data_IF_036495855140
#
_entry.id   IF_036495855140
#
_cell.length_a   1.000
_cell.length_b   1.000
_cell.length_c   1.000
_cell.angle_alpha   90.00
_cell.angle_beta   90.00
_cell.angle_gamma   90.00
#
_symmetry.space_group_name_H-M   'P 1'
#
loop_
_entity.id
_entity.type
_entity.pdbx_description
1 polymer ?
#
# COMPACT_ATOMS: atom_id res chain seq x y z
N UNK A 1 10.30 -15.93 -15.91
CA UNK A 1 9.98 -16.27 -14.18
C UNK A 1 8.58 -15.34 -13.89
N UNK A 2 7.82 -15.82 -13.59
CA UNK A 2 6.59 -15.29 -13.10
C UNK A 2 6.41 -15.39 -11.72
N UNK A 3 7.28 -15.86 -10.63
CA UNK A 3 6.88 -16.33 -9.14
C UNK A 3 6.94 -15.03 -8.48
N UNK A 4 7.05 -13.64 -8.31
CA UNK A 4 6.79 -12.67 -7.66
C UNK A 4 5.49 -12.40 -7.57
N UNK A 5 4.76 -12.09 -8.43
CA UNK A 5 3.42 -12.17 -8.74
C UNK A 5 2.52 -12.92 -8.35
N UNK A 6 2.28 -13.99 -8.67
CA UNK A 6 1.62 -15.13 -7.69
C UNK A 6 1.81 -15.06 -6.30
N UNK A 7 2.90 -15.09 -5.88
CA UNK A 7 3.40 -15.11 -4.28
C UNK A 7 2.63 -13.92 -3.88
N UNK A 8 3.02 -12.58 -4.29
CA UNK A 8 2.20 -11.23 -3.81
C UNK A 8 0.58 -11.21 -3.61
N UNK A 9 -0.13 -11.97 -4.84
CA UNK A 9 -1.13 -11.42 -4.85
C UNK A 9 -1.64 -12.77 -4.09
N UNK A 10 -1.19 -14.17 -3.51
CA UNK A 10 -1.69 -14.82 -2.55
C UNK A 10 -1.37 -14.46 -1.15
N UNK A 11 -0.47 -13.94 -1.06
CA UNK A 11 -0.21 -13.34 0.32
C UNK A 11 -0.41 -12.33 0.54
N UNK A 12 -0.33 -10.82 -0.11
CA UNK A 12 -0.78 -9.24 0.13
C UNK A 12 -2.00 -9.37 -0.53
N UNK A 13 -2.85 -9.95 -1.57
CA UNK A 13 -3.88 -9.63 -1.84
C UNK A 13 -4.05 -8.51 -3.03
N UNK A 14 -2.69 -9.25 -3.80
CA UNK A 14 -1.99 -7.71 -5.03
C UNK A 14 -1.69 -7.08 -4.81
N UNK A 15 -1.37 -6.40 -3.68
CA UNK A 15 -0.75 -4.91 -3.11
C UNK A 15 1.09 -5.61 -3.27
N UNK A 16 1.71 -4.26 -3.85
CA UNK A 16 3.01 -4.31 -3.74
C UNK A 16 3.37 -3.02 -2.81
N UNK A 17 4.47 -3.76 -1.79
CA UNK A 17 5.02 -2.55 -0.77
C UNK A 17 5.76 -1.78 -1.67
N UNK A 18 5.70 -0.41 -1.39
CA UNK A 18 6.69 0.35 -1.94
C UNK A 18 8.11 0.28 -1.26
N UNK A 19 8.72 -0.68 -1.95
CA UNK A 19 9.96 -1.86 -1.81
C UNK A 19 10.02 -2.99 -1.81
N UNK A 20 11.28 -3.83 -1.98
CA UNK A 20 11.24 -4.87 -2.45
C UNK A 20 10.87 -5.90 -1.32
N UNK A 21 9.83 -6.79 -1.45
CA UNK A 21 9.65 -7.60 -0.04
C UNK A 21 9.60 -8.97 -0.85
N UNK A 22 10.71 -9.92 -0.38
CA UNK A 22 10.90 -11.34 -0.19
C UNK A 22 10.22 -12.11 1.08
N UNK A 23 9.66 -12.97 0.39
CA UNK A 23 9.06 -13.69 1.75
C UNK A 23 9.03 -15.32 1.78
N UNK A 24 9.47 -15.92 2.60
CA UNK A 24 9.61 -17.30 2.45
C UNK A 24 8.32 -17.61 3.63
N UNK A 25 7.24 -18.52 2.80
CA UNK A 25 5.96 -18.76 3.58
C UNK A 25 6.64 -19.95 4.78
N UNK A 26 7.12 -19.88 6.24
CA UNK A 26 6.97 -21.25 6.95
C UNK A 26 8.82 -20.56 7.15
N UNK A 27 9.07 -19.42 6.76
CA UNK A 27 10.90 -18.98 7.06
C UNK A 27 10.75 -17.27 6.92
N UNK A 28 11.78 -17.06 7.13
CA UNK A 28 12.46 -15.66 6.66
C UNK A 28 11.71 -14.16 6.16
N UNK A 29 12.15 -13.36 6.20
CA UNK A 29 11.65 -12.36 4.77
C UNK A 29 13.12 -11.39 4.87
N UNK A 30 13.14 -11.05 3.12
CA UNK A 30 14.02 -10.08 2.88
C UNK A 30 13.59 -8.32 2.88
N UNK A 31 13.60 -7.92 3.09
CA UNK A 31 12.72 -6.40 3.02
C UNK A 31 14.02 -5.12 2.39
N UNK A 32 13.42 -4.64 0.98
CA UNK A 32 14.59 -3.30 1.12
C UNK A 32 13.57 -1.80 0.59
N UNK A 33 14.15 -0.90 1.21
CA UNK A 33 13.54 0.79 1.55
C UNK A 33 12.82 0.60 2.92
N UNK A 34 13.44 -0.59 3.92
CA UNK A 34 12.34 -0.15 5.10
C UNK A 34 13.46 0.93 5.75
N UNK A 35 12.60 2.11 5.79
CA UNK A 35 12.98 3.33 6.88
C UNK A 35 13.31 3.13 8.45
N UNK A 36 12.68 2.38 8.67
CA UNK A 36 12.24 2.03 10.31
C UNK A 36 11.85 0.91 10.73
N UNK A 37 11.37 1.00 12.42
CA UNK A 37 10.77 0.07 13.15
C UNK A 37 9.67 0.69 13.75
N UNK A 38 8.24 1.07 13.79
CA UNK A 38 7.56 1.06 14.47
C UNK A 38 7.21 0.08 15.61
N UNK A 39 7.86 -0.85 15.52
CA UNK A 39 7.60 -2.06 16.67
C UNK A 39 8.13 -3.53 16.00
N UNK A 40 8.86 -4.16 17.35
CA UNK A 40 9.51 -5.43 17.52
C UNK A 40 9.36 -6.22 18.19
N UNK A 41 9.10 -7.59 17.89
CA UNK A 41 8.90 -8.24 19.24
C UNK A 41 9.19 -9.82 18.59
N UNK A 42 9.51 -11.12 19.49
CA UNK A 42 9.35 -12.12 18.47
C UNK A 42 8.51 -12.74 18.00
N UNK A 43 7.23 -11.95 17.74
CA UNK A 43 5.90 -12.34 17.34
C UNK A 43 5.46 -11.66 16.15
N UNK A 44 5.86 -10.66 16.62
CA UNK A 44 5.75 -9.40 15.53
C UNK A 44 6.61 -8.12 14.94
N UNK A 45 6.64 -7.99 13.61
CA UNK A 45 7.27 -6.54 13.11
C UNK A 45 6.82 -5.78 12.62
N UNK A 46 6.58 -4.37 12.98
CA UNK A 46 5.57 -3.27 11.90
C UNK A 46 7.04 -2.66 11.33
N UNK A 47 7.31 -2.54 9.71
CA UNK A 47 8.15 -2.11 8.86
C UNK A 47 7.45 -0.93 8.26
N UNK A 48 8.64 0.46 8.63
CA UNK A 48 8.32 1.27 7.36
C UNK A 48 8.69 1.77 6.76
N UNK A 49 8.01 2.19 5.55
CA UNK A 49 8.48 2.37 4.44
C UNK A 49 7.80 3.58 4.07
N UNK A 50 8.41 4.04 2.93
CA UNK A 50 8.28 5.78 2.57
C UNK A 50 6.19 5.79 2.47
N UNK A 51 6.21 5.43 1.97
CA UNK A 51 4.59 5.23 1.38
C UNK A 51 3.47 4.16 2.13
N UNK A 52 3.84 3.82 3.18
CA UNK A 52 3.28 3.18 3.95
C UNK A 52 3.68 1.96 5.28
N UNK A 53 3.21 1.21 5.91
CA UNK A 53 3.45 0.28 6.74
C UNK A 53 3.53 -1.02 6.26
N UNK A 54 4.29 -2.17 6.33
CA UNK A 54 3.87 -3.58 6.53
C UNK A 54 4.27 -4.22 7.91
N UNK A 55 3.00 -4.99 8.36
CA UNK A 55 3.44 -5.65 9.70
C UNK A 55 3.14 -6.99 8.89
N UNK A 56 4.43 -8.08 9.88
CA UNK A 56 4.74 -9.53 9.61
C UNK A 56 4.45 -9.97 10.89
N UNK A 57 3.57 -11.04 10.79
CA UNK A 57 3.39 -11.94 12.39
C UNK A 57 4.02 -12.83 11.85
N UNK A 58 4.36 -13.64 13.38
CA UNK A 58 5.22 -14.89 12.58
C UNK A 58 5.54 -14.72 14.40
N UNK A 59 6.63 -16.75 14.55
CA UNK A 59 7.08 -17.00 15.79
C UNK A 59 8.75 -16.95 15.56
N UNK A 60 9.25 -16.56 16.14
CA UNK A 60 10.50 -16.62 16.78
C UNK A 60 11.24 -15.88 16.01
N UNK A 61 10.38 -14.36 15.60
CA UNK A 61 11.17 -13.42 14.48
C UNK A 61 12.33 -12.52 15.28
N UNK A 62 13.27 -12.53 14.35
CA UNK A 62 14.78 -11.70 14.88
C UNK A 62 15.18 -11.09 13.98
N UNK A 63 15.63 -9.52 13.98
CA UNK A 63 16.27 -9.08 12.62
C UNK A 63 17.88 -9.57 12.38
N UNK A 64 18.28 -10.30 11.40
CA UNK A 64 19.20 -10.65 11.26
C UNK A 64 20.20 -9.83 10.63
N UNK A 65 19.88 -9.16 9.91
CA UNK A 65 20.52 -7.71 9.62
C UNK A 65 19.59 -6.31 8.55
N UNK A 66 19.75 -5.31 8.96
CA UNK A 66 19.57 -4.04 8.84
C UNK A 66 20.47 -3.00 8.59
N UNK A 67 20.78 -3.01 7.29
CA UNK A 67 21.42 -1.99 6.86
C UNK A 67 21.89 -0.99 5.49
N UNK A 68 21.41 0.17 5.38
CA UNK A 68 21.06 1.05 4.49
C UNK A 68 19.83 0.48 3.57
N UNK A 69 18.96 0.51 4.55
CA UNK A 69 17.69 0.39 4.12
C UNK A 69 16.75 -1.60 3.61
N UNK A 70 18.04 -2.14 3.93
CA UNK A 70 18.06 -3.16 3.76
C UNK A 70 17.78 -4.15 5.02
N UNK A 71 17.20 -5.45 4.84
CA UNK A 71 16.31 -5.60 6.39
C UNK A 71 16.44 -7.35 6.02
N UNK A 72 17.01 -8.13 6.79
CA UNK A 72 16.72 -9.80 6.69
C UNK A 72 15.82 -10.14 7.80
N UNK A 73 15.23 -10.30 7.54
CA UNK A 73 14.12 -11.23 8.99
C UNK A 73 14.13 -12.93 8.91
N UNK A 74 14.70 -13.27 9.65
CA UNK A 74 14.90 -14.68 10.42
C UNK A 74 13.43 -15.02 11.47
N UNK A 75 13.16 -16.26 11.62
CA UNK A 75 12.18 -16.84 12.21
C UNK A 75 11.03 -17.49 10.79
N UNK A 76 9.60 -18.12 11.39
CA UNK A 76 8.94 -18.47 10.59
C UNK A 76 7.74 -17.16 10.55
N UNK A 77 7.60 -16.67 9.65
CA UNK A 77 6.44 -15.49 9.36
C UNK A 77 5.18 -16.35 8.85
N UNK A 78 4.06 -16.15 9.85
CA UNK A 78 2.70 -16.85 9.53
C UNK A 78 2.00 -16.01 8.41
N UNK A 79 2.17 -14.30 8.88
CA UNK A 79 1.11 -13.95 7.62
C UNK A 79 1.61 -12.48 7.46
N UNK A 80 1.36 -11.25 6.64
CA UNK A 80 1.89 -10.40 6.43
C UNK A 80 0.77 -9.22 6.02
N UNK A 81 0.83 -8.19 6.38
CA UNK A 81 -0.53 -7.35 5.67
C UNK A 81 0.49 -5.37 5.34
N UNK A 82 -0.35 -4.60 4.60
CA UNK A 82 0.38 -3.69 4.06
C UNK A 82 -0.49 -2.47 4.00
N UNK A 83 -0.28 -1.91 4.87
CA UNK A 83 -1.11 -0.34 5.41
C UNK A 83 -0.37 0.98 4.21
N UNK A 84 -1.03 1.28 3.41
CA UNK A 84 -0.39 2.22 2.48
C UNK A 84 -0.75 3.77 3.29
N UNK A 85 0.11 4.50 3.09
CA UNK A 85 -0.26 5.64 3.61
C UNK A 85 -1.20 6.78 3.18
N UNK A 86 -2.04 6.73 3.57
CA UNK A 86 -3.09 7.64 3.12
C UNK A 86 -2.33 9.11 2.88
N UNK A 87 -2.41 9.53 1.67
CA UNK A 87 -2.32 11.06 1.82
C UNK A 87 -3.55 11.92 2.35
N UNK A 88 -2.78 12.32 3.28
CA UNK A 88 -3.58 13.41 4.43
C UNK A 88 -4.17 14.38 3.14
N UNK A 89 -5.68 14.60 2.51
CA UNK A 89 -5.58 15.72 2.02
C UNK A 89 -5.62 16.80 3.50
N UNK A 90 -4.93 17.46 2.49
CA UNK A 90 -5.27 19.21 3.58
C UNK A 90 -6.41 19.55 3.12
N UNK A 91 -6.54 19.94 4.70
CA UNK A 91 -7.64 20.74 4.45
C UNK A 91 -7.63 22.17 4.26
N UNK A 92 -8.19 22.62 3.14
CA UNK A 92 -8.04 23.79 2.69
C UNK A 92 -8.25 23.59 1.02
N UNK A 93 -8.67 22.99 -0.14
CA UNK A 93 -9.07 22.94 -1.25
C UNK A 93 -10.26 23.69 -1.29
N UNK A 94 -11.38 24.89 -0.80
CA UNK A 94 -12.24 25.41 -0.69
C UNK A 94 -12.54 25.94 -2.41
N UNK A 95 -12.76 25.18 -3.33
CA UNK A 95 -13.09 25.46 -4.78
C UNK A 95 -14.58 26.47 -4.61
N UNK A 96 -14.51 27.91 -3.56
CA UNK A 96 -16.09 28.91 -4.17
C UNK A 96 -15.56 29.43 -5.36
N UNK A 97 -16.63 29.36 -5.99
CA UNK A 97 -16.50 29.72 -7.59
C UNK A 97 -18.12 29.20 -8.17
N UNK A 98 -18.34 30.74 -7.60
CA UNK A 98 -19.63 31.41 -8.65
C UNK A 98 -20.73 30.88 -9.45
N UNK A 99 -21.92 30.92 -9.00
CA UNK A 99 -23.16 30.97 -9.57
C UNK A 99 -23.20 32.28 -10.81
N UNK A 100 -23.73 31.35 -12.02
CA UNK A 100 -24.49 32.55 -13.33
C UNK A 100 -25.52 31.94 -13.72
N UNK A 101 -26.68 32.65 -13.17
CA UNK A 101 -27.43 32.36 -14.01
C UNK A 101 -27.74 32.97 -15.70
N UNK A 102 -27.96 31.87 -16.74
CA UNK A 102 -28.99 32.52 -17.67
C UNK A 102 -29.56 31.50 -18.47
N UNK A 103 -30.99 31.96 -17.68
CA UNK A 103 -32.29 31.53 -18.68
C UNK A 103 -32.04 32.29 -20.30
N UNK A 104 -32.14 31.74 -21.58
CA UNK A 104 -32.89 32.21 -22.55
C UNK A 104 -33.25 31.09 -23.42
N UNK A 105 -34.82 31.25 -23.50
CA UNK A 105 -35.88 30.35 -24.55
C UNK A 105 -35.41 30.46 -25.81
N UNK A 106 -36.05 29.18 -27.16
CA UNK A 106 -36.62 28.94 -28.38
C UNK A 106 -35.50 29.09 -29.52
N UNK A 107 -35.53 28.08 -30.24
CA UNK A 107 -36.97 28.16 -31.19
C UNK A 107 -36.72 26.67 -31.81
N UNK A 108 -37.20 25.94 -32.13
CA UNK A 108 -38.30 25.21 -32.78
C UNK A 108 -37.44 24.42 -33.85
N UNK A 109 -38.50 23.20 -34.53
CA UNK A 109 -38.70 22.35 -35.76
C UNK A 109 -37.24 21.51 -36.20
N UNK A 110 -37.53 20.29 -36.93
CA UNK A 110 -38.87 19.60 -37.39
C UNK A 110 -38.28 18.06 -37.85
N UNK A 111 -39.23 16.94 -37.58
CA UNK A 111 -39.43 16.13 -38.00
C UNK A 111 -38.44 15.13 -37.97
N UNK A 112 -38.19 13.08 -38.05
CA UNK A 112 -39.72 12.58 -38.20
C UNK A 112 -40.61 11.02 -37.84
N UNK A 113 -41.61 10.75 -37.77
CA UNK A 113 -42.53 9.55 -37.39
C UNK A 113 -41.63 8.62 -37.49
N UNK A 114 -41.76 7.44 -36.97
CA UNK A 114 -42.44 6.30 -37.62
C UNK A 114 -44.02 5.63 -36.51
#
# INVERSE_FOLDING_TARGET
>A
MRLFGEISENLLGGITPCGRCLFFVGGGGYFQGVKTFDGFSDRSVTLRFSEGNLKVCGERLRVAKYRGEDLELKGTILSVEYSAKREAKKPGEEKGGKENAAENETEKTTGWRK
#
